data_IF_772881761931
#
_entry.id   IF_772881761931
#
_cell.length_a   1.000
_cell.length_b   1.000
_cell.length_c   1.000
_cell.angle_alpha   90.00
_cell.angle_beta   90.00
_cell.angle_gamma   90.00
#
_symmetry.space_group_name_H-M   'P 1'
#
loop_
_entity.id
_entity.type
_entity.pdbx_description
1 polymer ?
#
# COMPACT_ATOMS: atom_id res chain seq x y z
N UNK A 1 6.19 -26.86 16.92
CA UNK A 1 5.64 -26.08 16.12
C UNK A 1 5.66 -26.34 14.87
N UNK A 2 4.63 -26.21 14.73
CA UNK A 2 3.89 -26.91 13.19
C UNK A 2 4.09 -25.46 12.29
N UNK A 3 5.02 -25.88 10.91
CA UNK A 3 5.45 -24.51 9.80
C UNK A 3 4.49 -24.29 8.96
N UNK A 4 3.74 -24.92 8.63
CA UNK A 4 2.52 -24.25 8.61
C UNK A 4 1.59 -23.83 9.21
N UNK A 5 1.69 -23.61 10.63
CA UNK A 5 0.53 -22.71 11.42
C UNK A 5 1.56 -21.53 11.44
N UNK A 6 3.11 -21.68 11.52
CA UNK A 6 3.80 -20.44 11.46
C UNK A 6 4.30 -19.69 10.34
N UNK A 7 3.83 -19.86 9.17
CA UNK A 7 3.70 -19.65 7.94
C UNK A 7 2.12 -18.95 7.69
N UNK A 8 1.09 -19.72 8.18
CA UNK A 8 -0.07 -18.95 7.94
C UNK A 8 -0.23 -17.50 8.91
N UNK A 9 0.26 -17.71 9.70
CA UNK A 9 0.47 -16.76 11.39
C UNK A 9 1.27 -15.45 10.29
N UNK A 10 2.40 -15.59 9.72
CA UNK A 10 3.36 -14.63 8.98
C UNK A 10 2.46 -14.32 8.10
N UNK A 11 1.99 -14.80 7.49
CA UNK A 11 0.84 -14.12 6.01
C UNK A 11 -0.16 -13.43 6.90
N UNK A 12 -0.90 -13.75 7.82
CA UNK A 12 -1.72 -13.07 9.03
C UNK A 12 -1.39 -11.71 9.23
N UNK A 13 -0.17 -11.66 9.74
CA UNK A 13 0.55 -10.59 10.08
C UNK A 13 1.16 -9.32 9.47
N UNK A 14 1.57 -9.89 8.04
CA UNK A 14 1.99 -9.00 6.70
C UNK A 14 0.44 -8.46 6.36
N UNK A 15 -0.75 -9.10 6.34
CA UNK A 15 -2.31 -8.55 6.10
C UNK A 15 -2.29 -7.56 7.16
N UNK A 16 -2.38 -7.91 8.20
CA UNK A 16 -2.54 -6.92 9.44
C UNK A 16 -2.20 -5.44 9.61
N UNK A 17 -0.49 -5.86 9.28
CA UNK A 17 0.63 -5.06 8.68
C UNK A 17 -0.09 -3.75 8.11
N UNK A 18 0.03 -4.33 6.70
CA UNK A 18 -0.57 -3.50 5.61
C UNK A 18 -1.74 -2.60 5.82
N UNK A 19 -2.17 -3.33 6.33
CA UNK A 19 -3.98 -2.79 6.85
C UNK A 19 -3.74 -1.55 8.31
N UNK A 20 -2.76 -1.82 8.71
CA UNK A 20 -2.54 -0.62 9.75
C UNK A 20 -1.70 0.77 9.54
N UNK A 21 -0.78 0.06 8.31
CA UNK A 21 0.03 1.40 7.35
C UNK A 21 -1.39 1.80 6.54
N UNK A 22 -2.06 1.36 6.07
CA UNK A 22 -3.03 2.28 5.19
C UNK A 22 -3.86 2.85 5.74
N UNK A 23 -4.48 2.36 7.35
CA UNK A 23 -5.01 3.49 8.39
C UNK A 23 -4.09 4.52 8.56
N UNK A 24 -3.23 4.51 8.87
CA UNK A 24 -1.82 5.33 9.20
C UNK A 24 -1.86 6.51 7.92
N UNK A 25 -1.64 6.06 6.70
CA UNK A 25 -1.16 7.16 5.57
C UNK A 25 -2.91 7.47 5.60
N UNK A 26 -3.81 6.84 6.16
CA UNK A 26 -5.09 7.80 5.56
C UNK A 26 -5.30 8.77 7.22
N UNK A 27 -4.63 8.86 7.83
CA UNK A 27 -4.44 9.48 8.87
C UNK A 27 -4.02 10.70 9.02
N UNK A 28 -2.51 10.10 8.22
CA UNK A 28 -1.37 11.30 7.74
C UNK A 28 -1.90 12.37 6.87
N UNK A 29 -2.45 11.58 5.92
CA UNK A 29 -2.54 12.22 4.61
C UNK A 29 -3.64 13.46 5.21
N UNK A 30 -4.28 13.14 6.00
CA UNK A 30 -5.35 14.19 6.57
C UNK A 30 -4.70 15.52 7.84
N UNK A 31 -4.12 14.65 8.46
CA UNK A 31 -2.62 15.62 9.24
C UNK A 31 -2.45 16.76 8.27
N UNK A 32 -1.63 16.40 7.27
CA UNK A 32 -1.33 17.02 6.13
C UNK A 32 -2.22 17.89 4.69
N UNK A 33 -3.83 17.17 5.24
CA UNK A 33 -5.05 18.30 4.54
C UNK A 33 -4.80 19.44 5.29
N UNK A 34 -4.19 20.21 4.51
CA UNK A 34 -4.08 22.14 4.90
C UNK A 34 -5.68 22.17 5.39
N UNK A 35 -6.05 22.20 6.43
CA UNK A 35 -7.02 23.34 6.52
C UNK A 35 -5.86 24.67 5.84
N UNK A 36 -6.15 24.75 4.93
CA UNK A 36 -5.61 25.95 4.17
C UNK A 36 -4.84 26.77 5.01
N UNK A 37 -3.74 26.74 5.55
CA UNK A 37 -2.89 27.97 6.40
C UNK A 37 -3.26 29.41 5.22
N UNK A 38 -4.48 30.02 5.01
CA UNK A 38 -4.43 31.46 4.43
C UNK A 38 -3.90 32.01 5.55
N UNK A 39 -2.54 32.06 5.08
CA UNK A 39 -1.93 33.42 5.71
C UNK A 39 -2.65 34.66 4.96
N UNK A 40 -3.59 34.97 5.92
CA UNK A 40 -3.95 36.16 5.52
C UNK A 40 -2.74 37.03 5.60
N UNK A 41 -1.98 37.88 5.13
CA UNK A 41 -1.64 38.75 5.00
C UNK A 41 -2.43 39.92 5.67
N UNK A 42 -2.76 40.75 6.55
CA UNK A 42 -3.66 42.26 6.46
C UNK A 42 -3.33 42.94 5.17
N UNK A 43 -4.07 42.83 4.13
CA UNK A 43 -3.91 44.12 3.16
C UNK A 43 -4.55 45.27 3.93
N UNK A 44 -3.69 46.03 4.61
CA UNK A 44 -3.62 47.62 4.68
C UNK A 44 -3.02 48.15 3.13
N UNK A 45 -3.89 48.60 2.64
CA UNK A 45 -2.96 49.09 1.25
C UNK A 45 -2.40 50.36 1.99
N UNK A 46 -1.50 50.77 2.22
CA UNK A 46 -1.48 52.14 2.38
C UNK A 46 -0.87 52.99 1.70
N UNK A 47 -1.69 53.68 0.77
CA UNK A 47 -1.52 54.91 0.25
C UNK A 47 -0.89 56.22 0.93
N UNK A 48 -0.06 56.91 1.31
CA UNK A 48 0.13 58.07 1.79
C UNK A 48 -0.39 58.19 2.89
N UNK A 49 -0.24 57.21 3.53
CA UNK A 49 -0.64 57.13 5.67
C UNK A 49 -1.79 57.71 5.83
N UNK A 50 -2.57 56.97 5.29
CA UNK A 50 -3.77 56.93 5.69
C UNK A 50 -4.36 55.70 5.09
N UNK A 51 -5.34 55.23 6.20
CA UNK A 51 -6.32 54.09 5.95
C UNK A 51 -7.68 54.42 5.78
N UNK A 52 -8.07 53.67 4.36
CA UNK A 52 -9.20 53.64 3.63
C UNK A 52 -9.96 52.28 4.26
N UNK A 53 -10.40 52.65 5.08
CA UNK A 53 -11.81 51.06 5.13
C UNK A 53 -12.47 50.82 4.45
N UNK A 54 -12.74 50.08 3.32
CA UNK A 54 -13.66 49.07 3.02
C UNK A 54 -14.77 48.87 3.28
N UNK A 55 -15.97 49.97 3.70
CA UNK A 55 -17.12 49.17 3.98
C UNK A 55 -17.38 48.08 3.66
N UNK A 56 -17.86 47.62 2.53
CA UNK A 56 -18.32 46.12 1.61
C UNK A 56 -17.46 45.10 2.11
N UNK A 57 -16.37 45.30 2.88
CA UNK A 57 -15.95 44.03 3.27
C UNK A 57 -16.42 43.17 5.07
N UNK A 58 -16.36 44.45 5.36
CA UNK A 58 -17.32 43.82 6.79
C UNK A 58 -18.54 43.71 6.90
N UNK A 59 -19.52 44.08 5.45
CA UNK A 59 -20.97 43.70 4.86
C UNK A 59 -20.89 42.29 4.99
N UNK A 60 -19.61 41.68 4.21
CA UNK A 60 -19.37 40.48 3.86
C UNK A 60 -19.10 39.10 5.19
N UNK A 61 -18.55 39.89 6.34
CA UNK A 61 -18.41 38.89 7.40
C UNK A 61 -19.40 37.95 7.64
N UNK A 62 -20.20 38.11 8.03
CA UNK A 62 -21.73 37.24 8.60
C UNK A 62 -22.01 36.31 7.16
N UNK A 63 -21.98 36.12 5.89
CA UNK A 63 -22.28 35.63 5.40
C UNK A 63 -20.78 34.37 5.22
N UNK A 64 -19.60 35.01 5.51
CA UNK A 64 -18.72 34.22 5.84
C UNK A 64 -18.77 33.21 6.66
N UNK A 65 -19.07 33.64 8.16
CA UNK A 65 -19.30 33.04 9.07
C UNK A 65 -20.60 32.09 8.57
N UNK A 66 -21.91 32.51 8.10
CA UNK A 66 -22.69 31.52 7.98
C UNK A 66 -22.06 30.45 6.72
N UNK A 67 -21.49 30.47 5.76
CA UNK A 67 -20.55 29.34 4.91
C UNK A 67 -19.72 28.31 5.88
N UNK A 68 -18.82 29.30 6.53
CA UNK A 68 -17.61 28.67 7.67
C UNK A 68 -19.24 27.65 8.52
N UNK A 69 -20.19 27.98 8.67
CA UNK A 69 -21.13 26.84 10.01
C UNK A 69 -21.62 26.05 8.98
N UNK A 70 -22.36 26.00 7.63
CA UNK A 70 -22.53 25.01 6.63
C UNK A 70 -21.33 24.30 6.30
N UNK A 71 -20.18 24.58 6.02
CA UNK A 71 -19.13 23.66 5.34
C UNK A 71 -18.51 22.65 6.43
N UNK A 72 -18.55 23.06 7.47
CA UNK A 72 -18.10 22.43 8.53
C UNK A 72 -18.46 20.83 9.01
N UNK A 73 -20.00 20.93 9.11
CA UNK A 73 -20.47 19.99 9.51
C UNK A 73 -20.51 18.91 8.20
N UNK A 74 -20.24 19.80 7.29
CA UNK A 74 -20.29 18.90 5.52
C UNK A 74 -18.73 18.22 5.66
N UNK A 75 -17.87 18.61 6.10
CA UNK A 75 -16.38 18.39 6.33
C UNK A 75 -16.29 16.66 6.99
N UNK A 76 -16.98 17.25 7.85
CA UNK A 76 -17.26 16.28 9.36
C UNK A 76 -17.98 14.71 9.01
N UNK A 77 -18.90 15.24 8.09
CA UNK A 77 -19.34 14.15 7.24
C UNK A 77 -18.69 13.29 6.27
N UNK A 78 -18.20 14.24 5.84
CA UNK A 78 -17.41 13.33 4.69
C UNK A 78 -15.73 12.57 5.49
N UNK A 79 -15.56 13.09 6.58
CA UNK A 79 -14.65 12.33 7.82
C UNK A 79 -14.99 11.30 7.95
N UNK A 80 -16.28 11.17 8.73
CA UNK A 80 -16.95 10.17 9.15
C UNK A 80 -16.97 8.98 8.46
N UNK A 81 -17.23 9.31 6.89
CA UNK A 81 -17.27 8.42 6.32
C UNK A 81 -16.24 7.78 5.88
N UNK A 82 -15.16 8.36 5.61
CA UNK A 82 -13.71 7.94 4.89
C UNK A 82 -13.17 7.36 6.46
N UNK A 83 -13.56 7.16 7.67
CA UNK A 83 -12.88 6.08 8.69
C UNK A 83 -14.18 4.92 8.47
N UNK A 84 -15.55 5.09 8.39
CA UNK A 84 -15.78 4.10 8.19
C UNK A 84 -15.81 3.47 7.20
N UNK A 85 -15.52 3.64 5.56
CA UNK A 85 -14.79 2.96 4.90
C UNK A 85 -13.72 2.56 4.90
N UNK A 86 -12.63 2.99 5.17
CA UNK A 86 -11.41 2.41 5.83
C UNK A 86 -11.47 1.01 6.70
N UNK A 87 -12.25 1.28 7.45
CA UNK A 87 -12.26 0.51 8.80
C UNK A 87 -12.99 -0.33 8.11
N UNK A 88 -14.63 -0.30 7.45
CA UNK A 88 -15.19 -1.43 6.27
C UNK A 88 -14.35 -2.25 5.27
N UNK A 89 -13.08 -2.04 4.94
CA UNK A 89 -12.34 -2.23 3.95
C UNK A 89 -11.45 -3.11 4.61
N UNK A 90 -10.92 -2.85 5.93
CA UNK A 90 -10.01 -3.34 6.58
C UNK A 90 -10.45 -4.34 7.12
N UNK A 91 -11.93 -4.75 7.53
CA UNK A 91 -12.61 -5.45 8.14
C UNK A 91 -12.97 -6.47 7.24
N UNK A 92 -13.31 -6.51 5.93
CA UNK A 92 -13.59 -7.00 4.77
C UNK A 92 -12.63 -8.07 4.38
N UNK A 93 -11.24 -7.32 4.53
CA UNK A 93 -9.72 -8.07 3.98
C UNK A 93 -9.56 -8.88 5.29
N UNK A 94 -9.61 -8.75 6.72
CA UNK A 94 -9.62 -9.96 8.15
C UNK A 94 -10.82 -10.59 7.71
N UNK A 95 -11.84 -10.40 7.08
CA UNK A 95 -12.95 -11.47 6.75
C UNK A 95 -12.31 -12.64 5.89
N UNK A 96 -12.27 -11.73 4.39
CA UNK A 96 -11.78 -12.51 3.62
C UNK A 96 -10.16 -14.09 4.20
N UNK A 97 -9.45 -12.98 5.12
CA UNK A 97 -8.41 -13.83 5.38
C UNK A 97 -9.10 -14.91 6.56
N UNK A 98 -9.50 -14.52 7.27
CA UNK A 98 -10.70 -15.80 7.99
C UNK A 98 -11.62 -16.44 7.74
N UNK A 99 -12.10 -16.53 6.41
CA UNK A 99 -12.69 -17.18 5.37
C UNK A 99 -12.06 -18.44 4.55
N UNK A 100 -10.92 -17.57 4.09
CA UNK A 100 -10.26 -18.67 3.54
C UNK A 100 -9.40 -19.88 3.97
N UNK A 101 -9.87 -19.58 5.53
CA UNK A 101 -9.43 -21.17 6.30
C UNK A 101 -10.13 -22.34 6.10
N UNK A 102 -11.18 -22.55 4.60
CA UNK A 102 -12.19 -23.34 4.83
C UNK A 102 -11.78 -24.17 3.68
N UNK A 103 -11.24 -23.47 2.72
CA UNK A 103 -10.70 -24.32 1.27
C UNK A 103 -9.77 -25.38 1.06
N UNK A 104 -9.82 -26.47 1.46
CA UNK A 104 -9.55 -27.89 1.55
C UNK A 104 -7.61 -27.31 0.94
N UNK A 105 -7.10 -27.22 1.60
CA UNK A 105 -5.73 -27.39 1.48
C UNK A 105 -5.10 -29.02 1.04
N UNK A 106 -4.91 -28.81 -0.51
CA UNK A 106 -4.02 -29.44 -1.33
C UNK A 106 -2.37 -29.44 -0.38
N UNK A 107 -2.02 -30.74 0.27
CA UNK A 107 -0.57 -30.22 1.07
C UNK A 107 0.07 -29.40 0.52
N UNK A 108 1.08 -28.19 0.95
CA UNK A 108 1.64 -27.67 0.03
C UNK A 108 3.24 -28.53 -0.21
N UNK A 109 3.54 -28.10 -1.44
CA UNK A 109 4.91 -29.18 -2.04
C UNK A 109 5.81 -28.88 -0.94
N UNK A 110 6.65 -29.29 -0.76
CA UNK A 110 8.07 -29.01 0.22
C UNK A 110 9.06 -28.32 -0.15
N UNK A 111 7.66 -26.89 -1.26
CA UNK A 111 8.91 -25.95 -2.10
C UNK A 111 8.28 -24.54 -1.89
N UNK A 112 8.73 -23.85 -1.69
CA UNK A 112 8.59 -22.54 -1.24
C UNK A 112 8.07 -21.98 -2.32
N UNK A 113 7.61 -22.10 -3.54
CA UNK A 113 6.59 -21.93 -4.64
C UNK A 113 5.50 -22.24 -4.26
N UNK A 114 5.38 -23.66 -3.68
CA UNK A 114 4.15 -24.33 -3.60
C UNK A 114 3.48 -23.52 -2.46
N UNK A 115 3.81 -23.20 -1.31
CA UNK A 115 4.00 -22.30 -0.08
C UNK A 115 2.99 -21.02 -0.71
N UNK A 116 4.00 -20.09 -1.64
CA UNK A 116 3.64 -18.65 -2.07
C UNK A 116 2.09 -19.07 -2.58
N UNK A 117 1.84 -19.72 -3.68
CA UNK A 117 0.73 -19.84 -4.71
C UNK A 117 -0.39 -20.11 -3.69
N UNK A 118 -0.41 -20.87 -2.65
CA UNK A 118 -1.57 -21.52 -1.32
C UNK A 118 -1.87 -20.47 -0.77
N UNK A 119 -0.36 -19.84 -0.57
CA UNK A 119 -1.12 -19.16 1.34
C UNK A 119 -0.97 -17.35 0.65
N UNK A 120 -0.19 -17.16 -0.11
CA UNK A 120 -0.12 -15.62 -0.64
C UNK A 120 -1.36 -15.57 -1.70
N UNK A 121 -1.92 -14.45 -1.50
CA UNK A 121 -2.88 -13.11 -2.42
C UNK A 121 -1.82 -12.32 -2.95
N UNK A 122 -1.44 -12.21 -4.33
CA UNK A 122 -0.72 -11.59 -4.94
C UNK A 122 -1.36 -10.21 -5.04
N UNK A 123 -2.58 -9.93 -5.33
CA UNK A 123 -4.00 -9.61 -5.40
C UNK A 123 -3.60 -7.88 -4.37
N UNK A 124 -3.20 -8.74 -3.07
CA UNK A 124 -3.86 -8.21 -1.80
C UNK A 124 -2.90 -7.51 -1.36
N UNK A 125 -1.27 -8.08 -1.20
CA UNK A 125 -0.44 -7.71 -0.64
C UNK A 125 0.60 -6.78 -1.67
N UNK A 126 0.81 -5.25 -1.20
CA UNK A 126 1.75 -4.51 -1.97
C UNK A 126 3.18 -5.04 -2.61
N UNK A 127 3.86 -4.61 -3.30
CA UNK A 127 4.77 -5.53 -3.21
C UNK A 127 6.04 -5.78 -1.93
N UNK A 128 6.19 -4.40 -1.70
CA UNK A 128 6.66 -3.94 -0.32
C UNK A 128 6.85 -4.99 0.87
N UNK A 129 5.20 -5.25 1.12
CA UNK A 129 5.25 -6.32 1.77
C UNK A 129 5.22 -7.41 2.04
N UNK A 130 5.04 -8.13 0.55
CA UNK A 130 5.62 -9.40 -0.10
C UNK A 130 6.86 -9.73 0.23
N UNK A 131 7.88 -8.71 0.15
CA UNK A 131 9.39 -8.60 -0.07
C UNK A 131 9.77 -9.14 1.64
N UNK A 132 8.99 -8.39 2.37
CA UNK A 132 9.20 -8.53 3.72
C UNK A 132 8.35 -9.86 4.60
N UNK A 133 7.56 -10.71 3.33
CA UNK A 133 6.96 -11.74 4.23
C UNK A 133 8.19 -12.58 3.73
N UNK A 134 8.15 -12.40 2.15
CA UNK A 134 8.92 -13.50 1.59
C UNK A 134 10.79 -13.79 2.60
N UNK A 135 10.86 -11.99 3.08
CA UNK A 135 12.39 -12.39 3.69
C UNK A 135 12.33 -13.29 5.12
N UNK A 136 11.43 -12.87 5.70
CA UNK A 136 10.60 -13.88 6.48
C UNK A 136 10.90 -14.95 6.83
N UNK A 137 9.93 -15.91 5.30
CA UNK A 137 9.78 -17.28 4.87
C UNK A 137 11.20 -17.60 5.27
N UNK A 138 12.49 -16.76 4.06
CA UNK A 138 13.57 -17.44 4.11
C UNK A 138 14.36 -17.79 5.12
N UNK A 139 13.87 -16.79 6.05
CA UNK A 139 14.60 -16.98 7.50
C UNK A 139 14.07 -17.79 8.28
N UNK A 140 12.64 -18.64 7.70
CA UNK A 140 11.82 -19.27 8.72
C UNK A 140 12.20 -20.76 8.12
N UNK A 141 11.91 -21.16 6.77
CA UNK A 141 11.47 -22.07 6.27
C UNK A 141 13.18 -22.89 5.88
N UNK A 142 14.23 -21.84 5.33
CA UNK A 142 15.91 -22.18 5.20
C UNK A 142 17.03 -21.97 5.95
N UNK A 143 16.55 -21.05 7.51
CA UNK A 143 17.45 -20.55 7.86
C UNK A 143 18.21 -19.24 7.57
N UNK A 144 18.09 -18.90 6.29
CA UNK A 144 18.84 -17.66 5.84
C UNK A 144 17.91 -16.30 5.76
N UNK A 145 19.51 -15.61 6.06
CA UNK A 145 19.09 -14.14 5.99
C UNK A 145 19.20 -13.34 5.27
N UNK A 146 18.16 -13.34 4.51
CA UNK A 146 17.71 -12.58 3.33
C UNK A 146 17.68 -11.00 3.77
N UNK A 147 18.17 -10.09 3.80
CA UNK A 147 17.64 -8.42 4.03
C UNK A 147 16.74 -8.21 2.98
N UNK A 148 15.92 -7.17 3.63
CA UNK A 148 14.67 -7.15 2.65
C UNK A 148 14.93 -5.85 1.48
N UNK A 149 16.50 -5.30 1.82
CA UNK A 149 16.79 -4.04 0.44
C UNK A 149 17.95 -5.16 -0.31
N UNK A 150 18.11 -6.47 0.13
CA UNK A 150 18.86 -7.26 -1.01
C UNK A 150 17.58 -7.87 -1.73
N UNK A 151 17.19 -7.89 -1.15
CA UNK A 151 15.56 -8.80 -1.97
C UNK A 151 15.14 -7.98 -2.80
N UNK A 152 14.96 -6.51 -2.71
CA UNK A 152 14.33 -5.21 -3.32
C UNK A 152 15.30 -5.45 -4.38
N UNK A 153 16.39 -5.15 -4.37
CA UNK A 153 17.68 -4.69 -5.40
C UNK A 153 17.68 -6.03 -6.56
N UNK A 154 17.35 -7.42 -6.63
CA UNK A 154 16.65 -8.69 -6.75
C UNK A 154 15.41 -8.51 -7.72
N UNK A 155 14.48 -7.42 -6.91
CA UNK A 155 13.21 -7.82 -7.95
C UNK A 155 13.18 -6.39 -8.68
N UNK A 156 14.08 -5.50 -8.29
CA UNK A 156 14.44 -4.02 -9.73
C UNK A 156 14.80 -4.65 -10.49
N UNK A 157 15.86 -5.75 -10.32
CA UNK A 157 16.74 -6.32 -11.65
C UNK A 157 15.98 -6.95 -12.86
N UNK A 158 15.07 -8.20 -12.08
CA UNK A 158 13.99 -8.48 -12.63
C UNK A 158 13.09 -7.53 -13.28
N UNK A 159 12.31 -6.63 -12.68
CA UNK A 159 11.57 -5.53 -13.05
C UNK A 159 12.10 -4.81 -14.53
N UNK A 160 13.61 -4.11 -14.36
CA UNK A 160 14.32 -3.70 -15.51
C UNK A 160 14.65 -4.92 -16.83
N UNK A 161 14.48 -5.88 -16.51
CA UNK A 161 14.76 -6.86 -17.44
C UNK A 161 13.66 -6.80 -18.44
N UNK A 162 12.38 -7.03 -17.72
CA UNK A 162 11.05 -7.32 -17.94
C UNK A 162 10.94 -6.14 -18.88
N UNK A 163 11.36 -4.85 -18.16
CA UNK A 163 11.06 -3.43 -18.77
C UNK A 163 11.62 -3.56 -20.49
N UNK A 164 12.50 -3.77 -20.26
CA UNK A 164 13.50 -3.92 -21.40
C UNK A 164 13.03 -4.85 -22.20
N UNK A 165 12.63 -5.98 -22.40
CA UNK A 165 12.34 -6.85 -23.06
C UNK A 165 11.07 -6.11 -23.63
N UNK A 166 10.14 -5.64 -23.26
CA UNK A 166 9.26 -4.65 -23.82
C UNK A 166 9.38 -3.54 -24.85
N UNK A 167 10.41 -2.98 -24.27
CA UNK A 167 10.77 -1.88 -24.78
C UNK A 167 10.57 -0.80 -26.17
N UNK A 168 10.82 -2.31 -26.85
CA UNK A 168 10.24 -1.93 -28.35
C UNK A 168 8.71 -1.73 -28.47
N UNK A 169 7.94 -2.06 -27.34
CA UNK A 169 6.37 -2.00 -27.48
C UNK A 169 6.63 -0.36 -27.03
N UNK A 170 7.12 -0.68 -26.08
CA UNK A 170 6.57 0.86 -25.54
C UNK A 170 7.23 2.08 -26.00
N UNK A 171 7.86 2.26 -26.96
CA UNK A 171 8.88 2.83 -27.73
C UNK A 171 8.05 3.36 -29.15
N UNK A 172 6.91 2.52 -29.21
CA UNK A 172 6.00 2.93 -30.57
C UNK A 172 6.17 2.06 -32.14
N UNK A 173 6.89 1.12 -31.37
CA UNK A 173 7.71 0.40 -32.83
C UNK A 173 6.25 -0.02 -33.28
N UNK A 174 6.16 -0.21 -34.60
CA UNK A 174 5.32 -1.47 -35.52
C UNK A 174 5.97 -2.60 -35.71
N UNK A 175 4.53 -3.62 -34.93
CA UNK A 175 5.01 -4.61 -34.87
C UNK A 175 5.79 -4.97 -33.24
N UNK A 176 6.51 -3.89 -32.73
CA UNK A 176 6.88 -4.14 -31.53
C UNK A 176 6.58 -5.55 -30.68
N UNK A 177 7.37 -6.40 -30.28
CA UNK A 177 6.40 -7.39 -29.50
C UNK A 177 6.69 -7.04 -27.80
N UNK A 178 5.18 -7.48 -27.45
CA UNK A 178 4.75 -6.88 -25.80
C UNK A 178 4.40 -8.49 -25.17
N UNK A 179 5.21 -8.69 -24.26
CA UNK A 179 5.35 -10.09 -23.37
C UNK A 179 4.23 -9.56 -22.08
N UNK A 180 3.90 -10.54 -21.21
CA UNK A 180 3.33 -10.79 -20.73
C UNK A 180 3.94 -11.33 -19.62
N UNK A 181 4.23 -10.39 -18.43
CA UNK A 181 5.41 -10.91 -17.95
C UNK A 181 4.97 -11.80 -16.50
N UNK A 182 5.28 -12.47 -15.42
CA UNK A 182 5.27 -12.74 -14.41
C UNK A 182 5.71 -11.60 -13.03
N UNK A 183 4.58 -10.99 -12.35
CA UNK A 183 5.13 -10.26 -11.30
C UNK A 183 6.53 -10.77 -10.78
N UNK A 184 7.57 -9.58 -10.63
CA UNK A 184 8.71 -9.73 -10.38
C UNK A 184 8.66 -10.54 -8.85
N UNK A 185 7.99 -10.04 -8.29
CA UNK A 185 8.39 -10.61 -6.22
C UNK A 185 7.99 -12.24 -6.76
N UNK A 186 6.54 -12.86 -7.45
CA UNK A 186 6.98 -14.13 -8.03
C UNK A 186 7.72 -14.96 -9.16
N UNK A 187 8.62 -13.84 -9.54
CA UNK A 187 9.76 -14.77 -10.24
C UNK A 187 11.12 -14.96 -9.56
N UNK A 188 10.73 -13.93 -8.68
CA UNK A 188 11.85 -14.07 -7.49
C UNK A 188 11.95 -15.25 -6.56
N UNK A 189 10.18 -15.79 -6.26
CA UNK A 189 10.60 -17.04 -5.78
C UNK A 189 10.57 -17.91 -6.07
N UNK A 190 10.20 -17.87 -7.44
CA UNK A 190 11.04 -19.24 -8.74
C UNK A 190 12.04 -19.22 -8.26
N UNK A 191 13.14 -18.16 -8.55
CA UNK A 191 14.80 -18.42 -8.66
C UNK A 191 14.94 -19.01 -7.05
N UNK A 192 14.57 -18.51 -6.13
CA UNK A 192 14.80 -18.98 -4.84
C UNK A 192 14.67 -20.65 -4.71
N UNK A 193 13.03 -20.49 -5.47
CA UNK A 193 12.75 -22.41 -5.19
C UNK A 193 13.68 -23.19 -6.11
N UNK A 194 14.61 -22.33 -7.13
CA UNK A 194 15.42 -23.64 -7.75
C UNK A 194 16.99 -23.06 -7.41
N UNK A 195 17.12 -22.20 -6.23
CA UNK A 195 18.45 -21.87 -6.01
C UNK A 195 18.92 -22.77 -4.73
N UNK A 196 17.47 -22.95 -4.30
CA UNK A 196 17.35 -23.60 -2.25
C UNK A 196 17.00 -24.81 -2.38
N UNK A 197 15.94 -25.04 -3.57
CA UNK A 197 15.25 -26.52 -3.90
C UNK A 197 14.52 -26.40 -2.54
N UNK A 198 13.79 -28.12 -2.11
CA UNK A 198 12.52 -27.98 -1.33
C UNK A 198 13.56 -27.54 0.01
N UNK A 199 12.39 -27.39 0.80
CA UNK A 199 12.71 -26.99 2.33
C UNK A 199 12.77 -28.07 3.36
N UNK A 200 13.80 -27.74 4.00
CA UNK A 200 13.67 -29.66 5.23
C UNK A 200 13.05 -29.05 6.01
N UNK A 201 12.25 -29.92 6.08
CA UNK A 201 11.34 -29.93 7.46
C UNK A 201 12.14 -30.62 8.68
N UNK A 202 12.66 -29.79 9.55
CA UNK A 202 13.01 -29.37 10.43
C UNK A 202 12.14 -30.93 11.20
#
# INVERSE_FOLDING_TARGET
>A
MNVDQLIADLVKAAYVKQAQGKVRESIQGYDQFHWGTCWFGYGSIFINGTAHFIPERIAMLPLWVVYWLAATPVALLFHLIGIIYGVASSILVLMQVRYRKQTVFRVPGSTLRGLWWNYVDRRSLTSDHQIELLSSWLKVLYDEKSSTADLRKRVDKILERQIKANEPYYSGTEDGPHFNFVPPVECLVMDFDKELGPYSKG
#
